data_IF_168456881935
#
_entry.id   IF_168456881935
#
_cell.length_a   1.000
_cell.length_b   1.000
_cell.length_c   1.000
_cell.angle_alpha   90.00
_cell.angle_beta   90.00
_cell.angle_gamma   90.00
#
_symmetry.space_group_name_H-M   'P 1'
#
loop_
_entity.id
_entity.type
_entity.pdbx_description
1 polymer ?
#
# COMPACT_ATOMS: atom_id res chain seq x y z
N UNK A 1 -19.21 -16.75 17.10
CA UNK A 1 -18.25 -17.36 18.19
C UNK A 1 -17.84 -16.11 17.86
N UNK A 2 -17.22 -15.37 18.45
CA UNK A 2 -16.64 -14.16 19.30
C UNK A 2 -15.53 -15.06 19.81
N UNK A 3 -14.57 -14.78 19.81
CA UNK A 3 -12.71 -15.28 20.17
C UNK A 3 -12.60 -14.41 20.72
N UNK A 4 -13.05 -14.04 22.18
CA UNK A 4 -12.57 -13.00 22.92
C UNK A 4 -10.69 -13.13 23.41
N UNK A 5 -10.40 -12.50 22.42
CA UNK A 5 -8.57 -12.80 22.86
C UNK A 5 -8.70 -11.52 24.11
N UNK A 6 -7.42 -11.56 24.61
CA UNK A 6 -7.42 -10.27 25.74
C UNK A 6 -6.79 -9.52 24.67
N UNK A 7 -7.05 -8.16 24.96
CA UNK A 7 -6.81 -6.72 24.26
C UNK A 7 -4.77 -6.91 24.44
N UNK A 8 -4.50 -8.00 25.25
CA UNK A 8 -2.90 -7.34 25.07
C UNK A 8 -2.69 -9.03 24.95
N UNK A 9 -3.16 -9.79 24.36
CA UNK A 9 -2.38 -10.93 23.58
C UNK A 9 -1.45 -10.88 22.64
N UNK A 10 -0.60 -11.89 22.65
CA UNK A 10 0.37 -11.52 21.25
C UNK A 10 -0.27 -12.42 20.28
N UNK A 11 -0.90 -12.01 18.69
CA UNK A 11 -1.58 -12.36 17.63
C UNK A 11 -0.49 -12.76 16.91
N UNK A 12 0.93 -12.54 16.80
CA UNK A 12 1.84 -13.52 15.78
C UNK A 12 3.51 -12.40 16.06
N UNK A 13 4.34 -13.26 15.53
CA UNK A 13 5.36 -12.69 15.48
C UNK A 13 6.13 -12.25 14.46
N UNK A 14 6.17 -10.80 14.18
CA UNK A 14 6.67 -10.16 12.80
C UNK A 14 8.51 -10.42 12.84
N UNK A 15 9.02 -11.45 11.86
CA UNK A 15 10.63 -11.52 11.87
C UNK A 15 11.15 -10.37 10.96
N UNK A 16 11.69 -9.54 11.27
CA UNK A 16 12.63 -8.51 10.37
C UNK A 16 14.13 -8.83 10.11
N UNK A 17 14.28 -8.52 8.74
CA UNK A 17 15.79 -9.18 8.27
C UNK A 17 16.96 -8.04 8.96
N UNK A 18 16.58 -7.80 10.81
CA UNK A 18 17.83 -7.22 10.77
C UNK A 18 18.98 -7.58 10.24
N UNK A 19 19.73 -6.58 10.07
CA UNK A 19 21.40 -6.37 9.12
C UNK A 19 21.94 -6.82 9.93
N UNK A 20 22.74 -8.09 9.53
CA UNK A 20 23.80 -8.50 10.28
C UNK A 20 23.46 -8.99 11.31
N UNK A 21 22.70 -9.52 12.65
CA UNK A 21 22.22 -10.41 13.99
C UNK A 21 21.68 -11.34 13.86
N UNK A 22 20.65 -11.93 15.14
CA UNK A 22 19.67 -12.96 15.15
C UNK A 22 18.86 -12.17 14.67
N UNK A 23 17.81 -12.85 14.26
CA UNK A 23 16.43 -12.90 13.60
C UNK A 23 15.54 -12.42 14.71
N UNK A 24 15.44 -10.67 14.97
CA UNK A 24 14.33 -9.93 15.67
C UNK A 24 12.68 -10.08 15.58
N UNK A 25 12.40 -11.36 16.13
CA UNK A 25 10.64 -11.53 16.25
C UNK A 25 9.86 -10.27 17.10
N UNK A 26 9.77 -9.29 16.44
CA UNK A 26 8.56 -8.26 16.71
C UNK A 26 7.16 -9.19 17.40
N UNK A 27 7.19 -8.62 18.26
CA UNK A 27 5.70 -9.05 19.40
C UNK A 27 4.40 -8.08 18.70
N UNK A 28 3.99 -8.78 17.82
CA UNK A 28 2.45 -7.39 17.37
C UNK A 28 1.25 -8.23 18.18
N UNK A 29 1.01 -7.41 19.26
CA UNK A 29 -0.55 -7.77 20.24
C UNK A 29 -1.81 -7.34 19.14
N UNK A 30 -2.71 -7.84 19.64
CA UNK A 30 -3.89 -8.39 19.09
C UNK A 30 -4.78 -6.90 18.91
N UNK A 31 -4.76 -6.02 20.02
CA UNK A 31 -4.94 -4.21 20.21
C UNK A 31 -3.89 -3.40 19.07
N UNK A 32 -2.50 -3.79 19.06
CA UNK A 32 -1.76 -2.98 18.43
C UNK A 32 -1.67 -3.32 16.66
N UNK A 33 -2.25 -4.70 16.21
CA UNK A 33 -2.57 -4.72 14.99
C UNK A 33 -3.60 -3.99 14.51
N UNK A 34 -5.12 -4.11 15.66
CA UNK A 34 -6.40 -3.48 15.41
C UNK A 34 -5.99 -1.78 15.21
N UNK A 35 -5.83 -1.57 16.40
CA UNK A 35 -4.72 0.00 16.11
C UNK A 35 -4.42 0.59 14.62
N UNK A 36 -3.53 -0.42 14.77
CA UNK A 36 -2.20 0.35 13.39
C UNK A 36 -3.50 0.28 12.16
N UNK A 37 -4.31 -1.03 11.99
CA UNK A 37 -5.07 -0.75 10.92
C UNK A 37 -5.89 0.02 10.69
N UNK A 38 -6.68 0.66 11.92
CA UNK A 38 -7.31 1.86 12.05
C UNK A 38 -7.05 3.19 11.54
N UNK A 39 -5.79 3.17 12.01
CA UNK A 39 -4.94 4.34 11.45
C UNK A 39 -4.79 4.52 10.12
N UNK A 40 -4.20 3.51 9.22
CA UNK A 40 -4.34 3.20 8.15
C UNK A 40 -5.46 3.50 7.53
N UNK A 41 -6.64 2.54 8.34
CA UNK A 41 -7.71 3.42 7.28
C UNK A 41 -8.40 4.48 7.25
N UNK A 42 -7.45 5.61 8.33
CA UNK A 42 -8.16 6.90 8.65
C UNK A 42 -7.52 7.63 7.22
N UNK A 43 -6.46 7.44 7.40
CA UNK A 43 -5.52 8.09 6.18
C UNK A 43 -6.03 7.71 5.07
N UNK A 44 -6.44 6.58 4.42
CA UNK A 44 -6.97 5.91 3.48
C UNK A 44 -8.80 6.60 3.60
N UNK A 45 -9.32 7.00 4.42
CA UNK A 45 -10.65 7.75 4.04
C UNK A 45 -10.40 9.17 4.01
N UNK A 46 -9.42 9.77 4.66
CA UNK A 46 -9.10 11.46 4.53
C UNK A 46 -9.11 11.64 2.94
N UNK A 47 -7.89 10.82 2.22
CA UNK A 47 -7.15 11.17 0.70
C UNK A 47 -8.37 10.92 0.48
N UNK A 48 -9.63 9.89 0.51
CA UNK A 48 -10.51 9.97 -0.60
C UNK A 48 -11.33 10.77 -0.72
N UNK A 49 -11.60 11.74 -0.02
CA UNK A 49 -13.03 12.89 0.15
C UNK A 49 -14.01 12.25 0.49
N UNK A 50 -14.03 11.09 0.57
CA UNK A 50 -15.55 10.04 0.17
C UNK A 50 -16.00 9.44 1.68
N UNK A 51 -15.84 9.97 2.65
CA UNK A 51 -15.84 9.41 4.13
C UNK A 51 -16.23 8.48 4.25
N UNK A 52 -16.58 7.55 4.73
CA UNK A 52 -17.14 6.43 5.44
C UNK A 52 -18.00 5.52 4.17
N UNK A 53 -16.85 4.81 3.94
CA UNK A 53 -18.01 3.69 2.47
C UNK A 53 -18.44 2.57 3.01
N UNK A 54 -18.93 1.33 2.49
CA UNK A 54 -19.29 0.25 3.25
C UNK A 54 -17.93 -0.37 2.56
N UNK A 55 -17.52 -2.02 3.29
CA UNK A 55 -16.84 -2.54 3.48
C UNK A 55 -16.66 -3.33 2.11
N UNK A 56 -17.62 -3.65 1.40
CA UNK A 56 -17.90 -4.25 -0.07
C UNK A 56 -17.01 -3.16 -1.36
N UNK A 57 -17.47 -2.01 -1.19
CA UNK A 57 -17.19 -0.92 -1.66
C UNK A 57 -15.47 -0.51 -1.65
N UNK A 58 -14.97 -1.29 -0.85
CA UNK A 58 -13.49 -0.96 -1.01
C UNK A 58 -12.33 -2.08 -1.12
N UNK A 59 -11.55 -2.08 -1.92
CA UNK A 59 -10.82 -3.11 -2.76
C UNK A 59 -9.28 -3.05 -2.34
N UNK A 60 -8.65 -3.87 -2.25
CA UNK A 60 -6.99 -3.68 -2.06
C UNK A 60 -6.91 -4.82 -3.05
N UNK A 61 -5.37 -4.46 -3.92
CA UNK A 61 -4.67 -5.48 -4.60
C UNK A 61 -3.22 -5.01 -4.35
N UNK A 62 -2.89 -6.76 -3.83
CA UNK A 62 -1.22 -6.65 -3.38
C UNK A 62 -0.26 -7.96 -3.85
N UNK A 63 0.34 -7.41 -4.29
CA UNK A 63 1.71 -8.62 -5.03
C UNK A 63 3.23 -9.01 -3.63
N UNK A 64 2.69 -7.94 -2.79
CA UNK A 64 3.87 -8.20 -1.40
C UNK A 64 3.67 -9.45 -1.15
N UNK A 65 4.89 -9.47 -0.54
CA UNK A 65 4.82 -11.08 0.00
C UNK A 65 4.50 -10.95 1.77
N UNK A 66 3.67 -12.30 2.07
CA UNK A 66 2.68 -12.14 3.31
C UNK A 66 4.11 -12.33 4.72
N UNK A 67 5.21 -12.78 4.38
CA UNK A 67 6.05 -12.52 5.55
C UNK A 67 6.57 -11.43 5.63
N UNK A 68 6.39 -10.65 5.17
CA UNK A 68 6.32 -8.85 4.95
C UNK A 68 5.53 -8.45 5.60
N UNK A 69 5.72 -7.69 6.54
CA UNK A 69 4.81 -6.52 7.57
C UNK A 69 3.58 -5.89 6.43
N UNK A 70 4.75 -5.23 5.50
CA UNK A 70 3.54 -4.52 4.57
C UNK A 70 2.43 -5.37 3.76
N UNK A 71 3.06 -6.69 3.29
CA UNK A 71 2.27 -7.89 2.45
C UNK A 71 0.84 -8.29 3.34
N UNK A 72 1.59 -8.49 4.53
CA UNK A 72 0.50 -9.18 5.84
C UNK A 72 -0.48 -8.21 6.07
N UNK A 73 0.06 -7.15 7.13
CA UNK A 73 -0.73 -6.24 7.54
C UNK A 73 -1.42 -5.47 6.48
N UNK A 74 -0.50 -4.80 5.66
CA UNK A 74 -1.51 -3.85 5.10
C UNK A 74 -2.05 -4.81 3.59
N UNK A 75 -1.67 -5.69 3.12
CA UNK A 75 -2.18 -6.31 2.04
C UNK A 75 -3.28 -7.76 2.47
N UNK A 76 -3.04 -7.73 3.50
CA UNK A 76 -4.16 -9.57 3.52
C UNK A 76 -5.06 -8.81 5.09
N UNK A 77 -4.27 -8.53 6.30
CA UNK A 77 -5.01 -8.62 7.54
C UNK A 77 -5.79 -7.58 7.53
N UNK A 78 -5.39 -6.16 6.79
CA UNK A 78 -6.64 -4.68 6.93
C UNK A 78 -7.87 -5.17 6.09
N UNK A 79 -7.51 -6.33 5.04
CA UNK A 79 -9.08 -6.04 4.42
C UNK A 79 -9.80 -7.42 4.73
N UNK A 80 -8.95 -8.78 5.49
CA UNK A 80 -10.06 -9.21 6.26
C UNK A 80 -10.53 -8.82 7.87
N UNK A 81 -9.84 -8.19 8.16
CA UNK A 81 -10.75 -6.69 9.89
C UNK A 81 -11.44 -6.40 9.19
N UNK A 82 -11.45 -5.45 8.43
CA UNK A 82 -12.70 -4.01 7.61
C UNK A 82 -13.50 -4.67 6.38
N UNK A 83 -13.33 -6.21 6.12
CA UNK A 83 -14.26 -6.78 5.81
C UNK A 83 -13.86 -6.11 3.89
N UNK A 84 -12.69 -5.47 3.76
CA UNK A 84 -12.92 -5.60 1.93
C UNK A 84 -12.40 -6.52 1.19
N UNK A 85 -12.68 -6.33 0.09
CA UNK A 85 -11.86 -7.09 -1.10
C UNK A 85 -10.80 -7.53 -1.60
N UNK A 86 -10.49 -8.00 -1.25
CA UNK A 86 -8.84 -8.82 -1.70
C UNK A 86 -8.16 -9.37 -2.73
N UNK A 87 -7.81 -8.32 -3.58
CA UNK A 87 -7.27 -9.41 -4.99
C UNK A 87 -5.54 -9.62 -4.55
N UNK A 88 -4.83 -11.11 -4.31
CA UNK A 88 -3.37 -11.09 -4.04
C UNK A 88 -2.63 -11.86 -5.17
N UNK A 89 -1.80 -11.55 -5.01
CA UNK A 89 -0.69 -12.38 -6.26
C UNK A 89 0.70 -12.79 -5.60
N UNK A 90 1.46 -13.58 -6.36
CA UNK A 90 2.70 -13.85 -5.60
C UNK A 90 3.66 -12.35 -6.10
N UNK A 91 4.71 -12.22 -5.19
CA UNK A 91 6.00 -11.33 -5.79
C UNK A 91 6.49 -11.65 -7.20
N UNK A 92 6.48 -13.09 -6.83
CA UNK A 92 7.16 -13.52 -8.12
C UNK A 92 6.52 -13.61 -9.53
N UNK A 93 5.06 -13.23 -9.40
CA UNK A 93 4.03 -13.32 -10.76
C UNK A 93 4.54 -11.66 -11.09
N UNK A 94 4.40 -10.87 -9.81
CA UNK A 94 4.11 -9.52 -9.90
C UNK A 94 5.76 -9.14 -10.53
N UNK A 95 7.06 -9.61 -10.66
CA UNK A 95 8.40 -9.44 -10.58
C UNK A 95 8.65 -9.84 -11.85
N UNK A 96 7.79 -10.99 -12.89
CA UNK A 96 7.85 -11.33 -13.49
C UNK A 96 7.02 -10.57 -14.82
N UNK A 97 6.15 -10.35 -14.49
CA UNK A 97 4.98 -9.89 -15.25
C UNK A 97 4.18 -8.43 -14.59
N UNK A 98 4.47 -7.25 -14.12
CA UNK A 98 4.18 -6.14 -12.98
C UNK A 98 2.57 -5.68 -14.21
N UNK A 99 2.83 -5.80 -14.93
CA UNK A 99 1.13 -5.79 -15.77
C UNK A 99 -0.10 -6.14 -14.78
N UNK A 100 0.18 -7.26 -14.54
CA UNK A 100 -0.74 -8.37 -13.34
C UNK A 100 -1.23 -7.60 -11.81
N UNK A 101 -0.84 -6.48 -11.63
CA UNK A 101 -0.96 -5.53 -10.46
C UNK A 101 -1.76 -4.88 -10.68
N UNK A 102 -1.40 -3.99 -11.78
CA UNK A 102 -2.43 -2.80 -12.30
C UNK A 102 -3.81 -3.39 -13.22
N UNK A 103 -3.49 -4.73 -13.65
CA UNK A 103 -5.29 -5.71 -14.30
C UNK A 103 -5.76 -6.10 -12.78
N UNK A 104 -5.29 -6.27 -11.41
CA UNK A 104 -5.87 -6.49 -10.66
C UNK A 104 -6.49 -5.67 -10.00
N UNK A 105 -6.05 -4.22 -10.21
CA UNK A 105 -6.53 -3.23 -10.14
C UNK A 105 -7.91 -2.73 -10.82
N UNK A 106 -7.52 -2.76 -12.21
CA UNK A 106 -8.85 -2.94 -13.25
C UNK A 106 -10.02 -3.90 -12.71
N UNK A 107 -9.72 -4.73 -12.70
CA UNK A 107 -10.62 -5.74 -12.52
C UNK A 107 -11.74 -5.62 -10.95
N UNK A 108 -11.25 -4.60 -10.25
CA UNK A 108 -12.26 -4.25 -9.24
C UNK A 108 -12.58 -2.31 -9.20
N UNK A 109 -13.37 -2.57 -10.72
CA UNK A 109 -13.68 -1.42 -11.16
C UNK A 109 -15.53 -1.28 -11.29
N UNK A 110 -15.67 -2.24 -10.56
CA UNK A 110 -17.31 -2.39 -9.26
C UNK A 110 -16.54 -1.76 -7.94
N UNK A 111 -15.50 -1.95 -7.45
CA UNK A 111 -14.98 -0.97 -5.98
C UNK A 111 -14.91 0.20 -6.31
N UNK A 112 -15.85 1.23 -5.16
CA UNK A 112 -15.82 2.56 -5.38
C UNK A 112 -13.65 3.22 -5.44
N UNK A 113 -13.22 2.46 -4.62
CA UNK A 113 -12.11 2.63 -4.10
C UNK A 113 -10.98 1.06 -3.83
N UNK A 114 -10.46 1.74 -4.90
CA UNK A 114 -8.92 0.63 -4.92
C UNK A 114 -8.10 1.70 -3.91
N UNK A 115 -7.28 0.71 -2.94
CA UNK A 115 -6.20 1.24 -2.45
C UNK A 115 -4.92 0.17 -2.38
N UNK A 116 -3.71 0.23 -2.33
CA UNK A 116 -2.75 -0.41 -2.76
C UNK A 116 -1.76 0.14 -1.92
N UNK A 117 -0.38 -0.88 -1.44
CA UNK A 117 0.93 -0.29 -1.20
C UNK A 117 2.06 -1.29 -1.73
N UNK A 118 3.08 -0.38 -1.94
CA UNK A 118 4.26 -1.07 -2.29
C UNK A 118 5.48 -0.31 -2.15
N UNK A 119 6.58 -0.96 -2.59
CA UNK A 119 7.36 0.36 -2.68
C UNK A 119 7.85 0.67 -3.37
N UNK A 120 8.70 1.81 -3.50
CA UNK A 120 9.37 2.97 -4.81
C UNK A 120 9.51 1.90 -6.38
N UNK A 121 9.78 0.90 -5.97
CA UNK A 121 10.78 -0.27 -7.20
C UNK A 121 9.41 -0.59 -7.87
N UNK A 122 8.75 -0.95 -6.78
CA UNK A 122 7.23 -1.98 -7.48
C UNK A 122 6.59 -0.67 -8.35
N UNK A 123 6.71 0.57 -8.20
CA UNK A 123 5.95 1.77 -9.33
C UNK A 123 7.11 1.80 -10.40
N UNK A 124 8.10 2.18 -10.48
CA UNK A 124 9.45 2.10 -11.23
C UNK A 124 9.05 0.68 -12.31
N UNK A 125 9.34 -0.32 -11.43
CA UNK A 125 9.19 -1.92 -12.46
C UNK A 125 7.85 -1.66 -13.28
N UNK A 126 6.49 -1.36 -12.73
CA UNK A 126 5.41 -0.93 -13.96
C UNK A 126 5.96 0.05 -15.05
N UNK A 127 6.51 1.09 -14.77
CA UNK A 127 7.05 2.12 -15.54
C UNK A 127 7.54 1.59 -16.51
N UNK A 128 8.48 1.05 -16.18
CA UNK A 128 9.95 0.25 -17.46
C UNK A 128 9.15 -0.92 -18.05
N UNK A 129 8.25 -1.56 -17.37
CA UNK A 129 7.33 -2.57 -18.69
C UNK A 129 6.08 -2.97 -18.86
N UNK A 130 5.57 -1.96 -18.77
CA UNK A 130 4.14 -1.63 -18.81
C UNK A 130 3.68 -0.65 -19.98
N UNK A 131 3.57 -1.16 -21.58
CA UNK A 131 3.85 -0.43 -22.50
C UNK A 131 2.97 -1.28 -23.35
N UNK A 132 2.77 -0.42 -24.41
CA UNK A 132 1.79 -0.21 -25.88
C UNK A 132 0.47 -1.18 -25.18
N UNK A 133 -0.40 -2.33 -25.64
CA UNK A 133 -1.61 -2.61 -25.76
C UNK A 133 -1.96 -3.16 -23.97
N UNK A 134 -1.00 -3.39 -23.67
CA UNK A 134 -1.13 -3.93 -22.27
C UNK A 134 -1.65 -2.94 -21.03
N UNK A 135 -1.10 -1.51 -21.67
CA UNK A 135 -1.31 0.09 -21.11
C UNK A 135 -2.67 0.86 -21.98
N UNK A 136 -2.75 0.13 -22.88
CA UNK A 136 -4.65 0.55 -23.35
C UNK A 136 -5.68 -0.02 -22.56
N UNK A 137 -4.95 -1.38 -22.24
CA UNK A 137 -6.28 -1.98 -21.97
C UNK A 137 -6.68 -1.87 -20.20
N UNK A 138 -6.03 -0.96 -19.80
CA UNK A 138 -6.05 -0.63 -18.19
C UNK A 138 -6.94 0.24 -17.66
N UNK A 139 -7.82 0.25 -16.85
CA UNK A 139 -8.66 1.43 -15.66
C UNK A 139 -8.15 0.92 -14.60
N UNK A 140 -7.55 2.69 -14.40
CA UNK A 140 -7.03 3.14 -12.92
C UNK A 140 -8.05 4.22 -12.42
N UNK A 141 -8.84 4.57 -12.70
CA UNK A 141 -9.76 5.58 -12.05
C UNK A 141 -10.29 5.35 -10.18
N UNK A 142 -10.55 4.19 -10.33
CA UNK A 142 -11.19 3.55 -8.94
C UNK A 142 -9.80 3.56 -7.93
N UNK A 143 -8.40 3.46 -8.77
CA UNK A 143 -7.20 3.51 -7.70
C UNK A 143 -7.14 5.07 -7.07
N UNK A 144 -7.71 5.30 -5.74
CA UNK A 144 -7.46 6.34 -5.36
C UNK A 144 -6.68 6.40 -3.76
N UNK A 145 -5.96 5.32 -3.50
CA UNK A 145 -4.63 5.66 -2.64
C UNK A 145 -4.17 4.35 -3.08
N UNK A 146 -2.59 4.80 -3.40
CA UNK A 146 -1.69 4.59 -4.31
C UNK A 146 -0.14 4.40 -3.04
N UNK A 147 -0.56 3.92 -1.87
CA UNK A 147 0.64 4.07 -0.59
C UNK A 147 1.96 3.78 -1.58
N UNK A 148 2.89 4.53 -1.32
CA UNK A 148 4.19 4.65 -1.32
C UNK A 148 5.18 4.92 -0.24
N UNK A 149 6.10 3.28 -0.03
CA UNK A 149 6.43 3.57 1.60
C UNK A 149 8.14 2.61 1.31
N UNK A 150 8.21 1.99 2.10
CA UNK A 150 9.40 0.39 2.96
C UNK A 150 10.66 0.85 2.27
N UNK A 151 10.70 1.90 1.85
CA UNK A 151 12.01 2.41 1.24
C UNK A 151 12.26 4.01 0.68
N UNK A 152 13.19 4.52 0.43
CA UNK A 152 13.09 6.07 0.12
C UNK A 152 12.61 6.26 -1.28
N UNK A 153 11.24 6.91 -1.59
CA UNK A 153 10.57 7.76 -2.01
C UNK A 153 11.44 8.22 -3.07
N UNK A 154 11.22 8.49 -4.82
CA UNK A 154 11.64 8.55 -5.40
C UNK A 154 10.61 9.64 -6.08
N UNK A 155 10.51 10.87 -6.50
CA UNK A 155 9.90 11.82 -6.77
C UNK A 155 10.29 11.67 -8.53
N UNK A 156 11.29 11.52 -8.74
CA UNK A 156 11.16 10.89 -10.05
C UNK A 156 10.40 10.09 -10.11
N UNK A 157 10.03 8.90 -9.73
CA UNK A 157 8.96 7.26 -9.86
C UNK A 157 7.76 8.00 -9.60
N UNK A 158 7.24 9.05 -8.55
CA UNK A 158 5.98 9.28 -8.40
C UNK A 158 5.65 10.07 -10.18
N UNK A 159 6.27 11.15 -10.36
CA UNK A 159 6.25 11.88 -11.51
C UNK A 159 5.92 10.87 -12.59
N UNK A 160 7.02 10.24 -13.35
CA UNK A 160 7.44 9.14 -14.28
C UNK A 160 5.65 8.45 -14.05
N UNK A 161 5.46 7.61 -12.80
CA UNK A 161 4.47 7.22 -13.17
C UNK A 161 2.74 7.66 -13.41
N UNK A 162 2.91 8.63 -12.78
CA UNK A 162 1.73 9.68 -13.16
C UNK A 162 1.34 9.79 -14.53
N UNK A 163 2.42 10.20 -15.14
CA UNK A 163 2.57 10.90 -16.55
C UNK A 163 2.16 9.21 -17.25
N UNK A 164 2.89 8.50 -16.73
CA UNK A 164 2.46 6.88 -17.92
C UNK A 164 1.47 6.36 -17.83
N UNK A 165 0.76 6.32 -17.07
CA UNK A 165 -0.84 5.96 -16.63
C UNK A 165 -1.97 6.75 -16.41
N UNK A 166 -1.50 8.29 -16.41
CA UNK A 166 -2.80 9.43 -16.80
C UNK A 166 -3.83 9.09 -18.18
N UNK A 167 -3.65 8.22 -19.21
CA UNK A 167 -4.29 8.19 -19.51
C UNK A 167 -5.20 6.68 -19.46
N UNK A 168 -4.74 5.76 -18.24
CA UNK A 168 -5.71 4.91 -18.11
C UNK A 168 -6.99 4.87 -16.83
N UNK A 169 -6.68 6.89 -16.78
CA UNK A 169 -7.42 6.84 -15.52
C UNK A 169 -6.20 7.17 -14.13
N UNK A 170 -5.00 6.61 -13.78
CA UNK A 170 -4.86 7.35 -12.90
C UNK A 170 -4.43 8.70 -12.53
N UNK A 171 -5.02 9.69 -11.00
CA UNK A 171 -4.52 10.16 -10.84
C UNK A 171 -3.97 10.88 -10.06
N UNK A 172 -3.08 11.54 -10.58
CA UNK A 172 -2.07 12.54 -9.21
C UNK A 172 -2.20 12.21 -7.83
N UNK A 173 -3.16 12.99 -7.77
CA UNK A 173 -3.59 13.06 -6.07
C UNK A 173 -4.04 11.45 -5.21
N UNK A 174 -3.64 10.15 -6.19
CA UNK A 174 -4.00 8.93 -5.71
C UNK A 174 -2.64 8.93 -4.57
N UNK A 175 -1.56 9.66 -4.73
CA UNK A 175 -0.65 9.10 -4.21
C UNK A 175 -0.49 9.35 -2.96
N UNK A 176 0.13 8.52 -1.73
CA UNK A 176 0.10 8.52 -0.48
C UNK A 176 1.40 8.17 0.03
N UNK A 177 2.04 8.80 0.24
CA UNK A 177 4.13 8.53 0.34
C UNK A 177 3.71 8.34 2.22
N UNK A 178 4.27 7.21 2.20
CA UNK A 178 4.31 6.66 4.06
C UNK A 178 5.66 6.17 4.46
N UNK A 179 5.56 5.82 5.90
CA UNK A 179 6.64 5.83 6.75
C UNK A 179 6.15 4.82 7.57
N UNK A 180 6.92 3.51 7.84
CA UNK A 180 6.79 2.71 8.66
C UNK A 180 7.71 1.37 9.17
N UNK A 181 7.52 0.78 9.73
CA UNK A 181 8.08 -0.38 10.32
C UNK A 181 7.21 -1.04 11.43
N UNK A 182 7.95 -2.18 11.38
CA UNK A 182 7.22 -3.38 12.07
C UNK A 182 7.22 -3.40 13.23
N UNK A 183 8.50 -2.67 14.06
CA UNK A 183 8.29 -2.72 15.40
C UNK A 183 7.09 -1.39 15.95
N UNK A 184 6.46 -0.89 15.17
CA UNK A 184 4.87 0.01 15.07
C UNK A 184 3.85 -0.44 14.19
N UNK A 185 3.91 -2.24 14.73
CA UNK A 185 3.20 -3.25 13.72
C UNK A 185 2.97 -2.90 11.77
N UNK A 186 3.30 -1.97 11.25
CA UNK A 186 3.43 -1.11 10.25
C UNK A 186 3.40 0.42 9.90
N UNK A 187 2.48 0.82 9.78
CA UNK A 187 2.15 2.49 9.42
C UNK A 187 2.65 2.85 11.18
N UNK A 188 3.56 4.43 10.78
CA UNK A 188 3.80 5.10 11.21
C UNK A 188 3.17 6.74 11.08
N UNK A 189 3.24 7.19 10.18
CA UNK A 189 3.08 8.29 9.07
C UNK A 189 2.72 8.04 7.68
N UNK A 190 2.51 9.09 7.48
CA UNK A 190 1.64 9.61 6.24
C UNK A 190 1.13 10.61 5.71
N UNK A 191 0.62 11.79 4.45
CA UNK A 191 0.12 12.58 4.74
C UNK A 191 -1.09 12.54 4.23
N UNK A 192 -2.56 12.96 4.42
CA UNK A 192 -3.87 12.95 3.65
C UNK A 192 -4.01 14.25 3.02
N UNK A 193 -3.14 14.48 2.62
CA UNK A 193 -2.90 15.68 1.37
C UNK A 193 -2.43 15.94 0.22
N UNK A 194 -2.57 16.18 -0.62
CA UNK A 194 -1.97 16.16 -2.25
C UNK A 194 -0.38 16.07 -1.96
N UNK A 195 0.27 15.41 -2.69
CA UNK A 195 1.93 14.96 -2.50
C UNK A 195 2.70 16.13 -2.70
N UNK A 196 3.26 16.75 -1.86
CA UNK A 196 3.77 18.26 -2.09
C UNK A 196 5.75 17.62 -2.63
N UNK A 197 6.42 17.87 -3.54
CA UNK A 197 7.60 17.46 -3.87
C UNK A 197 8.38 18.97 -3.75
N UNK A 198 9.23 18.84 -2.20
CA UNK A 198 10.25 19.95 -2.18
C UNK A 198 11.51 19.80 -2.36
N UNK A 199 12.38 20.69 -3.61
CA UNK A 199 13.56 20.64 -3.53
C UNK A 199 13.84 21.24 -2.15
N UNK A 200 15.33 21.21 -1.43
CA UNK A 200 16.11 21.58 -0.37
C UNK A 200 17.39 21.65 -1.19
N UNK A 201 17.47 22.81 -0.73
CA UNK A 201 18.82 23.01 -1.07
C UNK A 201 19.68 22.85 0.53
N UNK A 202 21.03 22.09 0.18
CA UNK A 202 21.34 21.06 1.28
C UNK A 202 22.18 22.57 1.74
N UNK A 203 22.73 23.13 1.33
CA UNK A 203 23.58 24.61 1.74
C UNK A 203 22.64 25.80 2.52
N UNK A 204 21.33 25.37 2.52
CA UNK A 204 20.31 26.50 3.46
C UNK A 204 19.87 25.65 4.52
N UNK A 205 20.48 24.62 4.71
CA UNK A 205 19.77 24.17 5.99
C UNK A 205 20.55 23.72 7.10
N UNK A 206 21.56 24.65 7.28
CA UNK A 206 23.17 24.98 8.23
C UNK A 206 23.89 23.72 8.51
#
# INVERSE_FOLDING_TARGET
MAVQSPPDEVAFLQYTSGSTGHPKGVMVGTRNLVANIDAIAQVRMAQSEMGALPAEEVGVASWLPQYHDMGLIGGCLSAAIRGWRADLTSPFTFLQRPVVWLQMITRMKDTHLVQCTAPNFGYALCIRRVKGDALAKLSLAHWKVAMNGAEPIRASTVTEFSARFASCGFESRAWAPVFGLAENCLYCCGRAEETVILQVDRACLG
#
